data_IF_333846319823
#
_entry.id   IF_333846319823
#
_cell.length_a   1.000
_cell.length_b   1.000
_cell.length_c   1.000
_cell.angle_alpha   90.00
_cell.angle_beta   90.00
_cell.angle_gamma   90.00
#
_symmetry.space_group_name_H-M   'P 1'
#
loop_
_entity.id
_entity.type
_entity.pdbx_description
1 polymer ?
#
# COMPACT_ATOMS: atom_id res chain seq x y z
N UNK A 1 -9.04 -5.08 -0.48
CA UNK A 1 -8.45 -5.60 0.41
C UNK A 1 -7.52 -4.30 0.99
N UNK A 2 -7.50 -4.70 2.23
CA UNK A 2 -6.59 -3.40 3.49
C UNK A 2 -5.07 -3.85 3.70
N UNK A 3 -4.26 -3.05 3.19
CA UNK A 3 -2.91 -3.22 3.28
C UNK A 3 -2.83 -2.38 4.59
N UNK A 4 -1.83 -2.93 5.75
CA UNK A 4 -1.11 -1.98 6.59
C UNK A 4 0.32 -1.63 6.09
N UNK A 5 0.36 -0.81 6.49
CA UNK A 5 2.03 -0.33 6.41
C UNK A 5 2.51 -0.28 8.10
N UNK A 6 3.51 -0.87 8.14
CA UNK A 6 4.02 -0.74 9.75
C UNK A 6 5.04 -0.16 9.43
N UNK A 7 5.69 0.91 10.21
CA UNK A 7 6.91 1.58 10.20
C UNK A 7 6.61 3.12 9.64
N UNK A 8 5.87 3.68 8.60
CA UNK A 8 6.38 5.13 7.99
C UNK A 8 5.72 5.86 8.94
N UNK A 9 7.11 6.51 9.71
CA UNK A 9 7.16 7.78 10.56
C UNK A 9 6.74 8.73 9.90
N UNK A 10 6.86 9.21 8.91
CA UNK A 10 6.40 10.18 8.05
C UNK A 10 4.99 10.07 7.13
N UNK A 11 4.09 11.19 7.63
CA UNK A 11 3.13 11.52 6.22
C UNK A 11 3.69 12.18 5.37
N UNK A 12 4.54 12.80 4.76
CA UNK A 12 5.00 13.25 3.09
C UNK A 12 5.42 11.52 2.76
N UNK A 13 6.28 10.75 3.57
CA UNK A 13 6.61 9.74 2.44
C UNK A 13 5.03 8.78 2.75
N UNK A 14 4.15 8.90 3.90
CA UNK A 14 3.18 8.06 3.59
C UNK A 14 2.30 8.45 2.00
N UNK A 15 2.58 9.60 1.65
CA UNK A 15 1.14 10.06 0.57
C UNK A 15 2.56 9.74 -0.96
N UNK A 16 4.04 10.39 -0.61
CA UNK A 16 4.63 9.32 -1.86
C UNK A 16 4.52 7.76 -2.18
N UNK A 17 4.30 7.33 -0.88
CA UNK A 17 4.20 5.97 -0.88
C UNK A 17 2.62 5.44 -1.48
N UNK A 18 1.59 6.18 -1.34
CA UNK A 18 0.16 6.06 -2.35
C UNK A 18 0.55 6.48 -3.09
N UNK A 19 0.94 7.56 -4.04
CA UNK A 19 0.74 7.71 -5.18
C UNK A 19 1.54 6.87 -5.96
N UNK A 20 2.94 6.24 -5.40
CA UNK A 20 3.57 4.96 -6.04
C UNK A 20 2.55 3.87 -6.69
N UNK A 21 2.01 3.33 -5.18
CA UNK A 21 0.91 2.24 -5.22
C UNK A 21 0.03 2.60 -6.01
N UNK A 22 -0.48 3.48 -6.22
CA UNK A 22 -1.72 4.27 -7.34
C UNK A 22 -1.25 4.43 -8.68
N UNK A 23 0.11 4.30 -9.13
CA UNK A 23 0.69 3.81 -10.23
C UNK A 23 0.47 2.57 -10.58
N UNK A 24 0.65 1.53 -9.49
CA UNK A 24 1.51 0.27 -10.27
C UNK A 24 -0.10 -0.51 -10.90
N UNK A 25 0.08 -1.25 -11.52
CA UNK A 25 -0.62 -1.74 -13.12
C UNK A 25 -1.74 -3.00 -11.82
N UNK A 26 -2.78 -2.47 -12.20
CA UNK A 26 -3.57 -3.05 -11.42
C UNK A 26 -4.30 -3.06 -10.34
N UNK A 27 -3.87 -1.81 -10.06
CA UNK A 27 -4.49 -0.93 -8.55
C UNK A 27 -5.77 -0.06 -9.36
N UNK A 28 -6.71 0.08 -8.35
CA UNK A 28 -8.48 0.83 -8.43
C UNK A 28 -7.73 2.02 -8.41
N UNK A 29 -7.90 2.32 -6.82
CA UNK A 29 -8.04 3.02 -5.63
C UNK A 29 -7.28 2.41 -4.86
N UNK A 30 -6.56 3.86 -4.04
CA UNK A 30 -5.96 3.60 -2.72
C UNK A 30 -6.12 4.91 -1.62
N UNK A 31 -6.51 4.42 -1.03
CA UNK A 31 -7.16 5.20 0.96
C UNK A 31 -6.42 5.10 1.62
N UNK A 32 -5.63 6.63 2.45
CA UNK A 32 -4.70 6.61 2.93
C UNK A 32 -5.80 6.77 4.67
N UNK A 33 -5.40 5.79 6.03
CA UNK A 33 -6.44 6.21 7.26
C UNK A 33 -4.83 6.93 8.07
N UNK A 34 -4.61 8.34 8.03
CA UNK A 34 -3.90 8.65 8.87
C UNK A 34 -4.29 8.65 10.49
N UNK A 35 -5.41 8.85 11.04
CA UNK A 35 -5.71 9.45 12.06
C UNK A 35 -5.07 8.55 13.30
N UNK A 36 -4.81 7.39 13.35
CA UNK A 36 -4.35 6.33 14.19
C UNK A 36 -3.41 5.33 14.06
N UNK A 37 -3.45 5.04 13.14
CA UNK A 37 -2.65 3.66 12.78
C UNK A 37 -1.79 3.35 11.02
N UNK A 38 -1.87 4.59 10.71
CA UNK A 38 -0.91 4.51 9.14
C UNK A 38 -1.36 3.40 8.31
N UNK A 39 -3.01 3.50 7.79
CA UNK A 39 -2.64 2.25 7.29
C UNK A 39 -3.40 2.78 5.89
N UNK A 40 -3.09 1.97 4.61
CA UNK A 40 -3.51 1.81 3.63
C UNK A 40 -3.91 0.98 2.89
N UNK A 41 -5.15 1.37 2.30
CA UNK A 41 -5.74 0.08 1.89
C UNK A 41 -5.75 0.37 -0.12
N UNK A 42 -5.60 -0.57 -0.10
CA UNK A 42 -5.72 -0.87 -1.40
C UNK A 42 -6.74 -1.75 -2.42
N UNK A 43 -6.99 -1.43 -2.89
CA UNK A 43 -8.05 -1.73 -4.03
C UNK A 43 -7.29 -2.12 -5.13
N UNK A 44 -7.28 -3.54 -6.02
CA UNK A 44 -7.31 -3.74 -6.75
C UNK A 44 -7.67 -4.46 -7.94
N UNK A 45 -7.27 -5.26 -9.19
CA UNK A 45 -8.23 -5.57 -10.20
C UNK A 45 -6.89 -7.36 -9.82
N UNK A 46 -7.58 -8.05 -9.10
CA UNK A 46 -7.38 -9.54 -9.11
C UNK A 46 -6.59 -10.27 -10.40
N UNK A 47 -6.98 -10.21 -11.31
CA UNK A 47 -6.80 -11.00 -12.66
C UNK A 47 -5.28 -9.58 -13.52
N UNK A 48 -4.91 -8.87 -12.82
CA UNK A 48 -4.19 -8.20 -13.42
C UNK A 48 -2.54 -7.49 -12.03
N UNK A 49 -3.00 -7.79 -10.60
CA UNK A 49 -1.82 -7.73 -9.80
C UNK A 49 -2.63 -8.81 -8.41
N UNK A 50 -1.72 -9.45 -7.73
CA UNK A 50 -1.77 -10.01 -6.66
C UNK A 50 -1.38 -8.89 -4.99
N UNK A 51 -2.14 -9.14 -4.28
CA UNK A 51 -1.39 -8.91 -2.79
C UNK A 51 -0.18 -8.91 -2.20
N UNK A 52 0.20 -10.12 -3.13
CA UNK A 52 2.36 -10.63 -2.61
C UNK A 52 2.84 -9.83 -3.80
N UNK A 53 2.08 -9.41 -4.97
CA UNK A 53 3.15 -8.81 -6.02
C UNK A 53 3.24 -7.13 -5.63
N UNK A 54 2.15 -6.84 -5.15
CA UNK A 54 2.02 -4.96 -4.62
C UNK A 54 2.88 -5.04 -3.30
N UNK A 55 2.97 -5.91 -2.59
CA UNK A 55 3.77 -6.21 -1.69
C UNK A 55 5.22 -6.60 -1.41
N UNK A 56 6.00 -7.49 -2.89
CA UNK A 56 6.70 -7.11 -3.05
C UNK A 56 7.65 -6.12 -4.08
N UNK A 57 6.60 -5.40 -4.43
CA UNK A 57 6.69 -4.25 -5.10
C UNK A 57 7.32 -2.92 -4.09
N UNK A 58 6.76 -3.11 -3.19
CA UNK A 58 6.69 -2.48 -1.65
C UNK A 58 7.94 -2.52 -1.48
N UNK A 59 8.51 -3.62 -0.90
CA UNK A 59 9.52 -4.22 -0.48
C UNK A 59 10.92 -4.40 -1.23
N UNK A 60 10.94 -3.94 -2.58
CA UNK A 60 11.74 -3.77 -3.39
C UNK A 60 12.35 -2.09 -3.10
N UNK A 61 11.36 -1.43 -2.96
CA UNK A 61 11.24 0.32 -2.40
C UNK A 61 11.75 0.57 -0.97
N UNK A 62 11.88 -0.93 -0.50
CA UNK A 62 12.44 -0.90 1.24
C UNK A 62 11.37 -0.29 1.67
N UNK A 63 10.03 -0.42 1.20
CA UNK A 63 8.82 0.06 2.44
C UNK A 63 8.63 -1.39 2.94
N UNK A 64 8.80 -0.98 4.57
CA UNK A 64 8.41 -2.30 5.31
C UNK A 64 6.91 -1.90 5.57
N UNK A 65 5.71 -3.50 5.09
CA UNK A 65 4.72 -3.04 4.44
C UNK A 65 4.28 -4.63 5.47
N UNK A 66 3.17 -4.82 6.04
CA UNK A 66 2.49 -6.03 6.66
C UNK A 66 0.72 -6.20 6.48
N UNK A 67 0.41 -7.02 6.21
CA UNK A 67 -0.99 -7.59 5.35
C UNK A 67 -1.74 -7.74 6.88
N UNK A 68 -2.40 -6.98 6.86
CA UNK A 68 -3.51 -7.25 7.87
C UNK A 68 -4.68 -7.70 7.91
N UNK A 69 -5.30 -7.81 6.62
CA UNK A 69 -6.67 -8.70 6.74
C UNK A 69 -6.81 -8.89 4.42
N UNK A 70 -6.85 -10.30 4.56
CA UNK A 70 -7.48 -10.44 2.77
C UNK A 70 -8.93 -10.28 3.21
#
# INVERSE_FOLDING_TARGET
MTLMIEEIFDVEKLYEISDQVRELPGVIAVSLRAENNRMMNVQYHPEQTSCHQLLDTLRQQQIQTRLVRI
#
